data_IF_084375593853
#
_entry.id   IF_084375593853
#
_cell.length_a   1.000
_cell.length_b   1.000
_cell.length_c   1.000
_cell.angle_alpha   90.00
_cell.angle_beta   90.00
_cell.angle_gamma   90.00
#
_symmetry.space_group_name_H-M   'P 1'
#
loop_
_entity.id
_entity.type
_entity.pdbx_description
1 polymer ?
#
# COMPACT_ATOMS: atom_id res chain seq x y z
N UNK A 1 14.36 32.66 2.54
CA UNK A 1 12.86 33.29 1.73
C UNK A 1 12.46 32.15 1.02
N UNK A 2 13.28 31.45 0.42
CA UNK A 2 12.71 29.97 -0.70
C UNK A 2 12.42 28.76 -0.09
N UNK A 3 12.41 28.81 0.86
CA UNK A 3 12.26 27.66 1.85
C UNK A 3 10.68 26.99 2.56
N UNK A 4 10.24 27.99 1.89
CA UNK A 4 8.49 27.94 2.22
C UNK A 4 7.65 28.02 0.63
N UNK A 5 8.80 27.34 -0.23
CA UNK A 5 8.08 27.02 -1.53
C UNK A 5 8.42 25.35 -1.72
N UNK A 6 9.43 25.43 -1.16
CA UNK A 6 10.17 23.95 -1.55
C UNK A 6 9.72 22.96 -0.30
N UNK A 7 9.10 21.73 -0.67
CA UNK A 7 8.68 20.32 0.37
C UNK A 7 9.26 19.45 -0.09
N UNK A 8 9.87 18.72 0.95
CA UNK A 8 10.54 17.16 0.75
C UNK A 8 9.52 16.19 2.07
N UNK A 9 9.15 15.34 1.70
CA UNK A 9 8.79 14.20 2.14
C UNK A 9 8.92 12.82 2.03
N UNK A 10 8.19 12.07 3.05
CA UNK A 10 7.94 10.57 2.23
C UNK A 10 6.34 9.98 2.62
N UNK A 11 5.76 9.17 1.95
CA UNK A 11 4.63 8.46 2.64
C UNK A 11 4.87 6.89 2.14
N UNK A 12 4.04 6.33 3.15
CA UNK A 12 4.61 4.79 2.80
C UNK A 12 3.06 4.57 3.43
N UNK A 13 2.77 3.19 2.39
CA UNK A 13 1.67 2.63 2.31
C UNK A 13 1.92 1.24 2.31
N UNK A 14 1.29 0.13 2.85
CA UNK A 14 0.65 -1.44 2.95
C UNK A 14 -0.16 -1.66 2.45
N UNK A 15 -0.22 -2.60 1.22
CA UNK A 15 -1.83 -2.79 0.70
C UNK A 15 -2.00 -4.08 1.69
N UNK A 16 -1.55 -4.76 2.46
CA UNK A 16 -2.37 -5.73 3.22
C UNK A 16 -1.66 -6.20 5.02
N UNK A 17 -2.30 -6.49 5.82
CA UNK A 17 -1.77 -6.30 7.06
C UNK A 17 -2.19 -7.79 7.54
N UNK A 18 -1.14 -8.32 7.88
CA UNK A 18 -1.80 -9.80 8.53
C UNK A 18 -2.53 -9.77 9.67
N UNK A 19 -2.13 -8.45 10.64
CA UNK A 19 -3.26 -8.47 11.72
C UNK A 19 -4.85 -8.40 11.39
N UNK A 20 -4.97 -8.04 10.31
CA UNK A 20 -6.26 -7.20 9.80
C UNK A 20 -7.01 -8.13 8.13
N UNK A 21 -6.91 -9.14 9.05
CA UNK A 21 -7.40 -10.59 7.64
C UNK A 21 -8.52 -10.39 7.31
N UNK A 22 -8.19 -10.65 5.95
CA UNK A 22 -9.44 -10.71 4.82
C UNK A 22 -10.00 -12.31 4.73
N UNK A 23 -11.29 -12.37 5.40
CA UNK A 23 -11.71 -13.58 5.23
C UNK A 23 -13.02 -13.93 4.29
N UNK A 24 -12.76 -15.24 3.09
CA UNK A 24 -13.31 -15.91 2.30
C UNK A 24 -14.21 -16.53 2.29
N UNK A 25 -15.71 -16.67 2.38
CA UNK A 25 -16.33 -17.88 2.46
C UNK A 25 -16.69 -18.85 0.74
N UNK A 26 -16.35 -19.79 0.85
CA UNK A 26 -16.47 -20.69 -0.61
C UNK A 26 -17.65 -21.59 -0.64
N UNK A 27 -18.02 -21.59 -2.22
CA UNK A 27 -19.47 -21.90 -2.03
C UNK A 27 -19.60 -23.34 -1.76
N UNK A 28 -18.77 -24.51 -1.40
CA UNK A 28 -19.01 -25.29 0.53
C UNK A 28 -19.21 -25.36 1.37
N UNK A 29 -19.47 -23.71 1.97
CA UNK A 29 -19.46 -23.56 3.14
C UNK A 29 -18.34 -23.34 4.08
N UNK A 30 -16.75 -23.52 3.20
CA UNK A 30 -15.83 -23.15 4.05
C UNK A 30 -15.38 -22.05 4.33
N UNK A 31 -15.13 -21.31 5.60
CA UNK A 31 -14.64 -19.95 5.36
C UNK A 31 -12.78 -20.30 5.33
N UNK A 32 -12.15 -19.46 5.10
CA UNK A 32 -10.87 -19.30 4.77
C UNK A 32 -9.72 -18.00 4.91
N UNK A 33 -8.99 -17.40 5.41
CA UNK A 33 -8.19 -16.18 4.83
C UNK A 33 -7.78 -16.78 3.73
N UNK A 34 -7.52 -15.18 2.79
CA UNK A 34 -7.09 -14.99 1.72
C UNK A 34 -5.81 -15.22 1.26
N UNK A 35 -4.89 -15.17 2.76
CA UNK A 35 -3.79 -15.78 2.26
C UNK A 35 -3.18 -16.93 2.19
N UNK A 36 -4.23 -17.85 2.57
CA UNK A 36 -4.46 -19.18 2.33
C UNK A 36 -4.60 -20.01 0.61
N UNK A 37 -5.16 -18.82 0.27
CA UNK A 37 -5.71 -19.33 -0.98
C UNK A 37 -4.15 -19.52 -2.05
N UNK A 38 -3.96 -20.52 -3.11
CA UNK A 38 -2.81 -20.72 -3.91
C UNK A 38 -2.34 -19.44 -4.58
N UNK A 39 -3.26 -18.76 -5.11
CA UNK A 39 -2.58 -17.36 -5.43
C UNK A 39 -1.81 -16.22 -4.49
N UNK A 40 -0.83 -16.54 -3.48
CA UNK A 40 -0.95 -16.04 -2.65
C UNK A 40 0.45 -14.90 -2.74
N UNK A 41 0.99 -14.97 -4.02
CA UNK A 41 1.84 -14.20 -4.60
C UNK A 41 1.88 -13.21 -4.91
N UNK A 42 0.77 -12.57 -5.06
CA UNK A 42 -0.15 -10.92 -4.86
C UNK A 42 0.15 -10.19 -3.81
N UNK A 43 -0.45 -11.78 -2.72
CA UNK A 43 -0.55 -10.86 -1.18
C UNK A 43 0.72 -10.53 -0.28
N UNK A 44 2.03 -11.48 -0.87
CA UNK A 44 3.22 -11.14 -0.27
C UNK A 44 3.50 -9.92 -0.63
N UNK A 45 3.46 -9.39 -2.38
CA UNK A 45 3.65 -7.92 -2.41
C UNK A 45 3.16 -6.98 -1.76
N UNK A 46 2.00 -7.15 -1.66
CA UNK A 46 1.19 -6.46 -1.05
C UNK A 46 1.46 -6.08 0.42
N UNK A 47 1.65 -7.14 1.13
CA UNK A 47 2.22 -6.98 2.65
C UNK A 47 3.61 -6.36 2.99
N UNK A 48 4.51 -6.18 1.34
CA UNK A 48 5.42 -5.14 2.19
C UNK A 48 5.04 -3.54 1.97
N UNK A 49 5.43 -2.67 2.50
CA UNK A 49 5.36 -1.20 2.57
C UNK A 49 6.03 -0.62 1.72
N UNK A 50 5.33 0.12 1.04
CA UNK A 50 6.09 1.07 -0.27
C UNK A 50 5.93 2.15 0.19
N UNK A 51 7.57 2.40 0.34
CA UNK A 51 7.64 4.08 0.74
C UNK A 51 8.23 5.19 -0.54
N UNK A 52 7.67 6.38 -0.58
CA UNK A 52 7.36 7.13 -2.03
C UNK A 52 8.49 8.00 -0.85
N UNK A 53 9.19 8.96 -1.44
CA UNK A 53 9.73 10.02 -1.32
C UNK A 53 9.35 10.74 -2.64
N UNK A 54 9.14 12.10 -1.89
CA UNK A 54 9.05 13.06 -3.03
C UNK A 54 9.62 14.81 -2.59
N UNK A 55 9.45 15.64 -3.29
CA UNK A 55 9.96 16.87 -3.71
C UNK A 55 8.41 17.83 -4.64
N UNK A 56 8.27 18.54 -3.70
CA UNK A 56 7.23 19.40 -4.51
C UNK A 56 7.72 20.96 -4.66
N UNK A 57 7.66 21.62 -5.82
CA UNK A 57 8.45 23.15 -6.52
C UNK A 57 7.21 23.46 -6.57
N UNK A 58 7.23 24.81 -6.83
CA UNK A 58 6.37 25.81 -7.63
C UNK A 58 6.41 25.46 -9.10
N UNK A 59 4.84 24.94 -9.91
CA UNK A 59 5.63 24.52 -11.31
C UNK A 59 5.57 26.03 -11.75
N UNK A 60 6.12 25.80 -12.92
CA UNK A 60 6.68 27.46 -13.66
C UNK A 60 5.28 27.64 -14.97
N UNK A 61 4.75 28.73 -14.57
CA UNK A 61 4.15 29.24 -15.43
C UNK A 61 4.29 29.98 -16.86
N UNK A 62 4.38 29.32 -18.25
CA UNK A 62 4.00 30.06 -18.98
C UNK A 62 3.67 31.22 -19.45
#
# INVERSE_FOLDING_TARGET
EVNYFVFTGEISNVGYHQKKQIRILFKNGKVSDISRAPDQLNLRALSKPVTKYYICYPKEKH
#
